data_IF_434005868597
#
_entry.id   IF_434005868597
#
_cell.length_a   1.000
_cell.length_b   1.000
_cell.length_c   1.000
_cell.angle_alpha   90.00
_cell.angle_beta   90.00
_cell.angle_gamma   90.00
#
_symmetry.space_group_name_H-M   'P 1'
#
loop_
_entity.id
_entity.type
_entity.pdbx_description
1 polymer ?
#
# COMPACT_ATOMS: atom_id res chain seq x y z
N UNK A 1 26.44 1.73 -7.01
CA UNK A 1 25.89 0.39 -6.24
C UNK A 1 26.12 0.54 -4.87
N UNK A 2 24.86 0.82 -3.81
CA UNK A 2 25.65 0.57 -2.54
C UNK A 2 25.44 -1.03 -2.15
N UNK A 3 26.98 -1.67 -1.60
CA UNK A 3 27.27 -2.72 -1.08
C UNK A 3 25.92 -3.00 0.10
N UNK A 4 25.22 -4.16 -0.17
CA UNK A 4 24.63 -4.77 0.95
C UNK A 4 25.09 -5.19 2.10
N UNK A 5 25.27 -4.79 3.25
CA UNK A 5 25.27 -5.21 4.46
C UNK A 5 25.07 -7.00 4.65
N UNK A 6 25.55 -7.51 5.39
CA UNK A 6 25.18 -9.02 5.84
C UNK A 6 24.16 -9.11 6.74
N UNK A 7 24.25 -8.08 7.23
CA UNK A 7 23.12 -7.63 8.52
C UNK A 7 21.94 -7.22 8.45
N UNK A 8 21.75 -7.10 7.06
CA UNK A 8 20.54 -6.57 6.30
C UNK A 8 19.95 -7.78 5.87
N UNK A 9 21.04 -8.83 5.49
CA UNK A 9 19.94 -9.58 4.69
C UNK A 9 19.99 -10.83 5.12
N UNK A 10 19.76 -11.08 7.01
CA UNK A 10 19.72 -12.13 7.96
C UNK A 10 18.06 -11.03 8.39
N UNK A 11 18.03 -9.84 8.37
CA UNK A 11 16.59 -9.42 9.27
C UNK A 11 15.55 -9.48 7.82
N UNK A 12 15.61 -9.50 6.49
CA UNK A 12 15.12 -9.62 5.47
C UNK A 12 14.49 -11.30 5.50
N UNK A 13 15.81 -12.07 5.55
CA UNK A 13 15.41 -13.54 6.09
C UNK A 13 14.43 -13.82 7.25
N UNK A 14 14.68 -13.31 8.31
CA UNK A 14 13.65 -13.20 9.85
C UNK A 14 12.13 -12.49 8.77
N UNK A 15 12.43 -11.71 8.39
CA UNK A 15 10.78 -10.95 8.30
C UNK A 15 10.19 -12.46 7.48
N UNK A 16 11.10 -12.29 6.16
CA UNK A 16 10.17 -13.72 5.37
C UNK A 16 9.99 -14.85 6.08
N UNK A 17 10.60 -15.64 6.98
CA UNK A 17 10.18 -16.60 8.03
C UNK A 17 9.07 -16.06 8.60
N UNK A 18 8.69 -15.17 9.12
CA UNK A 18 7.87 -14.68 10.26
C UNK A 18 6.82 -14.70 8.89
N UNK A 19 6.59 -13.99 7.86
CA UNK A 19 5.70 -13.97 6.50
C UNK A 19 5.12 -15.42 6.17
N UNK A 20 6.04 -16.41 6.39
CA UNK A 20 5.76 -17.65 5.81
C UNK A 20 5.23 -18.68 6.89
N UNK A 21 5.54 -18.34 8.39
CA UNK A 21 5.00 -18.90 9.05
C UNK A 21 3.17 -18.42 9.52
N UNK A 22 3.13 -17.01 9.01
CA UNK A 22 1.49 -16.52 9.20
C UNK A 22 1.02 -17.22 8.22
N UNK A 23 0.97 -16.85 7.03
CA UNK A 23 0.69 -17.39 6.10
C UNK A 23 0.37 -18.48 5.90
N UNK A 24 1.30 -19.68 6.35
CA UNK A 24 1.08 -21.22 6.51
C UNK A 24 0.10 -21.54 7.87
N UNK A 25 0.02 -20.59 9.02
CA UNK A 25 -1.51 -20.83 10.11
C UNK A 25 -2.33 -20.29 9.37
N UNK A 26 -2.36 -19.08 8.86
CA UNK A 26 -4.26 -18.97 8.01
C UNK A 26 -4.27 -19.71 7.16
N UNK A 27 -3.76 -20.30 6.41
CA UNK A 27 -3.77 -21.21 5.14
C UNK A 27 -4.62 -23.08 6.13
N UNK A 28 -3.62 -23.02 7.33
CA UNK A 28 -4.14 -23.91 8.35
C UNK A 28 -5.50 -23.51 8.86
N UNK A 29 -5.97 -22.50 9.35
CA UNK A 29 -6.87 -21.90 9.51
C UNK A 29 -8.34 -22.07 8.80
N UNK A 30 -7.86 -21.55 7.58
CA UNK A 30 -9.19 -21.88 6.65
C UNK A 30 -9.38 -23.44 5.97
N UNK A 31 -8.16 -24.35 5.94
CA UNK A 31 -8.95 -25.58 6.21
C UNK A 31 -9.94 -26.34 7.00
N UNK A 32 -10.00 -25.29 8.35
CA UNK A 32 -10.64 -25.94 9.33
C UNK A 32 -11.70 -25.26 9.37
N UNK A 33 -11.99 -23.90 8.95
CA UNK A 33 -13.40 -23.34 8.66
C UNK A 33 -13.86 -23.13 7.66
N UNK A 34 -13.38 -24.33 6.50
CA UNK A 34 -14.36 -25.35 5.23
C UNK A 34 -15.23 -24.69 4.50
N UNK A 35 -14.82 -23.34 3.91
CA UNK A 35 -15.46 -22.60 2.75
C UNK A 35 -14.87 -22.86 1.67
N UNK A 36 -14.42 -23.84 0.78
CA UNK A 36 -13.81 -24.20 -0.13
C UNK A 36 -13.49 -23.03 -1.29
N UNK A 37 -12.07 -22.94 -1.68
CA UNK A 37 -11.63 -22.04 -2.68
C UNK A 37 -12.50 -21.89 -4.48
N UNK A 38 -13.40 -22.87 -4.51
CA UNK A 38 -14.24 -23.52 -5.45
C UNK A 38 -15.28 -22.33 -5.74
N UNK A 39 -15.84 -21.36 -4.83
CA UNK A 39 -16.90 -20.22 -5.35
C UNK A 39 -16.56 -18.95 -5.15
N UNK A 40 -14.95 -18.55 -5.21
CA UNK A 40 -14.60 -17.61 -5.50
C UNK A 40 -14.54 -16.90 -6.64
N UNK A 41 -15.35 -15.77 -6.69
CA UNK A 41 -15.43 -15.25 -8.04
C UNK A 41 -14.21 -14.44 -8.26
N UNK A 42 -13.55 -14.49 -9.51
CA UNK A 42 -12.86 -13.86 -10.59
C UNK A 42 -13.15 -12.21 -9.99
N UNK A 43 -14.68 -11.81 -10.05
CA UNK A 43 -14.59 -10.49 -9.44
C UNK A 43 -13.93 -9.79 -7.83
N UNK A 44 -13.94 -10.94 -6.88
CA UNK A 44 -13.61 -10.66 -5.85
C UNK A 44 -12.11 -10.80 -5.85
N UNK A 45 -11.34 -11.48 -6.82
CA UNK A 45 -9.74 -11.40 -6.97
C UNK A 45 -9.60 -9.99 -7.12
N UNK A 46 -10.19 -9.58 -8.02
CA UNK A 46 -10.22 -8.23 -8.60
C UNK A 46 -10.33 -7.03 -7.46
N UNK A 47 -11.24 -7.13 -6.45
CA UNK A 47 -12.11 -6.47 -5.72
C UNK A 47 -10.81 -6.46 -4.66
N UNK A 48 -10.04 -7.64 -4.07
CA UNK A 48 -9.10 -8.01 -3.16
C UNK A 48 -7.69 -7.29 -4.01
N UNK A 49 -7.37 -7.26 -5.12
CA UNK A 49 -6.09 -6.98 -5.73
C UNK A 49 -6.27 -5.07 -5.19
N UNK A 50 -7.46 -4.78 -5.66
CA UNK A 50 -8.13 -3.62 -5.87
C UNK A 50 -7.57 -2.55 -4.76
N UNK A 51 -8.57 -3.50 -3.11
CA UNK A 51 -7.90 -3.31 -1.98
C UNK A 51 -6.77 -3.33 -1.20
N UNK A 52 -6.16 -4.28 -2.02
CA UNK A 52 -5.09 -4.39 -1.20
C UNK A 52 -3.50 -3.50 -1.71
N UNK A 53 -4.22 -2.87 -2.73
CA UNK A 53 -3.40 -1.69 -3.42
C UNK A 53 -3.40 -0.14 -2.83
N UNK A 54 -4.53 -0.17 -2.66
CA UNK A 54 -4.91 0.64 -1.47
C UNK A 54 -4.14 1.00 -0.20
N UNK A 55 -4.33 -0.57 0.05
CA UNK A 55 -4.24 -0.19 1.83
C UNK A 55 -2.55 -0.43 1.46
N UNK A 56 -2.15 -0.52 1.23
CA UNK A 56 -0.48 -0.58 0.53
C UNK A 56 0.19 0.82 0.50
N UNK A 57 -0.80 1.88 -0.11
CA UNK A 57 -0.64 3.32 -1.01
C UNK A 57 -0.43 3.95 0.57
N UNK A 58 -1.47 3.91 1.73
CA UNK A 58 -1.48 4.52 2.81
C UNK A 58 0.03 4.19 3.78
N UNK A 59 0.45 3.01 4.01
CA UNK A 59 2.20 3.17 4.69
C UNK A 59 3.26 3.51 3.75
N UNK A 60 2.79 3.45 2.29
CA UNK A 60 4.29 4.29 1.67
C UNK A 60 4.09 5.76 1.51
N UNK A 61 2.87 6.23 0.82
CA UNK A 61 2.83 7.44 0.43
C UNK A 61 1.97 8.24 2.06
N UNK A 62 0.98 7.82 2.80
CA UNK A 62 0.43 8.47 3.65
C UNK A 62 1.16 9.25 4.42
N UNK A 63 0.91 11.26 4.49
CA UNK A 63 1.38 11.62 5.52
C UNK A 63 1.00 11.71 6.81
N UNK A 64 0.31 10.87 6.82
CA UNK A 64 0.14 9.89 8.33
C UNK A 64 0.99 9.13 8.84
N UNK A 65 1.90 8.40 8.05
CA UNK A 65 2.90 7.68 8.30
C UNK A 65 4.41 8.84 8.91
N UNK A 66 4.15 9.68 8.27
CA UNK A 66 5.37 10.54 8.55
C UNK A 66 5.14 11.08 10.17
N UNK A 67 4.03 10.97 10.74
CA UNK A 67 3.78 11.06 12.52
C UNK A 67 4.06 9.59 12.87
N UNK A 68 3.90 8.69 12.15
CA UNK A 68 4.50 7.27 13.21
C UNK A 68 5.80 7.19 12.49
N UNK A 69 6.59 7.51 11.73
CA UNK A 69 7.78 7.21 11.36
C UNK A 69 8.82 8.32 12.49
N UNK A 70 7.93 9.52 12.71
CA UNK A 70 8.83 10.47 14.07
C UNK A 70 8.87 9.80 14.86
N UNK A 71 7.60 9.10 15.22
CA UNK A 71 6.97 8.63 16.88
C UNK A 71 8.20 7.16 16.86
N UNK A 72 8.15 6.38 16.12
CA UNK A 72 9.28 5.21 15.59
C UNK A 72 10.27 5.84 15.68
N UNK A 73 11.15 7.21 15.64
CA UNK A 73 12.26 7.61 15.97
C UNK A 73 12.78 8.47 17.49
N UNK A 74 11.91 8.34 18.12
CA UNK A 74 11.61 9.09 19.08
C UNK A 74 11.72 7.74 20.56
N UNK A 75 11.23 6.33 20.05
CA UNK A 75 11.38 5.00 21.21
C UNK A 75 12.00 4.26 20.90
N UNK A 76 13.52 4.35 21.14
CA UNK A 76 14.71 3.66 20.65
C UNK A 76 15.23 2.55 21.60
N UNK A 77 13.88 2.09 22.44
CA UNK A 77 13.97 0.97 23.30
C UNK A 77 13.23 -0.53 22.64
N UNK A 78 12.44 -0.47 21.95
CA UNK A 78 11.71 -1.79 21.38
C UNK A 78 12.37 -2.44 20.35
N UNK A 79 12.95 -3.63 20.34
CA UNK A 79 13.58 -4.44 19.29
C UNK A 79 12.82 -4.61 18.00
N UNK A 80 11.19 -4.28 18.26
CA UNK A 80 10.92 -4.96 17.16
C UNK A 80 10.13 -3.70 16.53
N UNK A 81 10.40 -2.50 16.66
CA UNK A 81 10.19 -1.34 15.53
C UNK A 81 11.76 -0.61 15.02
N UNK A 82 12.36 -1.33 15.16
CA UNK A 82 13.55 -1.76 14.05
C UNK A 82 13.16 -2.43 12.84
N UNK A 83 12.49 -3.67 12.91
CA UNK A 83 11.97 -4.50 12.09
C UNK A 83 10.72 -3.93 11.16
N UNK A 84 9.47 -2.80 11.65
CA UNK A 84 8.84 -2.26 11.17
C UNK A 84 9.54 -1.28 10.63
N UNK A 85 10.45 -0.25 10.87
CA UNK A 85 11.25 0.13 10.03
C UNK A 85 11.78 -0.13 8.84
N UNK A 86 12.02 -1.63 8.72
CA UNK A 86 12.74 -1.71 7.25
C UNK A 86 11.14 -2.20 6.62
N UNK A 87 10.54 -2.78 7.43
CA UNK A 87 8.78 -3.38 6.65
C UNK A 87 8.46 -1.86 5.54
N UNK A 88 8.50 -1.22 6.12
CA UNK A 88 8.05 0.14 5.94
C UNK A 88 8.71 1.07 5.09
N UNK A 89 9.95 1.11 4.80
CA UNK A 89 11.23 1.40 3.86
C UNK A 89 11.18 0.81 2.10
N UNK A 90 10.54 -0.34 2.46
CA UNK A 90 10.29 -1.23 1.52
C UNK A 90 8.49 -1.39 0.89
N UNK A 91 8.47 -0.35 -0.61
CA UNK A 91 6.89 -0.69 -0.92
C UNK A 91 6.38 -2.08 -1.41
N UNK A 92 7.37 -2.53 -1.65
CA UNK A 92 6.96 -4.27 -2.09
C UNK A 92 6.92 -4.93 -0.59
N UNK A 93 7.62 -5.01 0.27
CA UNK A 93 7.14 -5.66 1.61
C UNK A 93 5.81 -4.91 2.43
N UNK A 94 5.65 -4.13 2.45
CA UNK A 94 4.08 -3.30 3.22
C UNK A 94 3.09 -4.05 2.08
N UNK A 95 3.09 -4.01 0.46
CA UNK A 95 2.42 -4.84 -0.41
C UNK A 95 1.85 -6.23 0.14
N UNK A 96 3.04 -7.12 0.06
CA UNK A 96 2.83 -8.61 1.09
C UNK A 96 2.10 -8.54 1.96
N UNK A 97 2.53 -7.71 3.35
CA UNK A 97 1.93 -7.81 4.28
C UNK A 97 0.33 -7.37 4.35
N UNK A 98 0.10 -6.51 3.76
CA UNK A 98 -0.92 -5.80 3.48
C UNK A 98 -1.91 -6.83 2.63
N UNK A 99 -1.44 -7.03 1.49
CA UNK A 99 -2.42 -8.74 1.14
C UNK A 99 -2.72 -9.88 1.85
N UNK A 100 -2.15 -9.97 2.80
CA UNK A 100 -2.32 -11.29 3.91
C UNK A 100 -3.09 -10.56 4.59
N UNK A 101 -3.17 -9.05 5.82
CA UNK A 101 -3.91 -8.58 6.40
C UNK A 101 -5.09 -8.71 5.69
N UNK A 102 -5.60 -8.04 4.32
CA UNK A 102 -7.05 -8.10 3.31
C UNK A 102 -7.29 -9.33 3.45
N UNK A 103 -6.71 -10.36 3.05
CA UNK A 103 -7.11 -11.59 3.09
C UNK A 103 -7.51 -12.50 4.52
N UNK A 104 -6.95 -12.23 5.22
CA UNK A 104 -7.39 -12.49 6.83
C UNK A 104 -8.83 -11.35 7.38
N UNK A 105 -8.72 -10.30 6.68
CA UNK A 105 -9.49 -9.34 7.32
C UNK A 105 -11.14 -10.12 6.61
N UNK A 106 -11.14 -10.49 5.42
CA UNK A 106 -11.83 -11.06 4.76
C UNK A 106 -12.73 -12.13 5.31
N UNK A 107 -11.90 -13.36 5.90
CA UNK A 107 -12.43 -14.01 6.50
C UNK A 107 -13.07 -14.14 7.74
N UNK A 108 -11.68 -13.49 8.54
CA UNK A 108 -12.24 -13.38 10.31
C UNK A 108 -12.94 -12.79 10.51
N UNK A 109 -13.66 -11.87 9.91
CA UNK A 109 -14.49 -10.45 10.40
C UNK A 109 -16.23 -10.75 9.51
N UNK A 110 -17.03 -11.06 10.20
CA UNK A 110 -18.18 -11.48 9.64
C UNK A 110 -18.15 -10.04 8.70
N UNK A 111 -17.75 -8.81 8.82
CA UNK A 111 -18.10 -7.78 8.26
C UNK A 111 -16.50 -7.86 7.41
N UNK A 112 -16.13 -8.54 6.49
CA UNK A 112 -14.84 -8.10 6.07
C UNK A 112 -15.21 -7.58 4.53
N UNK A 113 -15.89 -8.73 4.24
CA UNK A 113 -16.49 -8.22 2.70
C UNK A 113 -17.02 -6.91 2.16
N UNK A 114 -17.47 -6.47 3.33
CA UNK A 114 -18.15 -4.89 3.07
C UNK A 114 -16.96 -4.11 3.40
N UNK A 115 -15.98 -4.15 4.10
CA UNK A 115 -14.51 -3.11 4.34
C UNK A 115 -13.94 -3.36 3.16
N UNK A 116 -13.50 -4.69 2.20
CA UNK A 116 -12.46 -4.78 1.42
C UNK A 116 -13.49 -4.09 0.22
N UNK A 117 -14.79 -4.02 -0.15
CA UNK A 117 -15.55 -3.47 -1.18
C UNK A 117 -15.36 -1.47 -0.76
N UNK A 118 -15.40 -1.33 0.10
CA UNK A 118 -15.14 0.49 0.79
C UNK A 118 -13.87 0.67 0.62
N UNK A 119 -12.71 -0.32 0.83
CA UNK A 119 -11.51 -0.08 0.52
C UNK A 119 -10.93 -0.27 -1.36
N UNK A 120 -11.40 -1.21 -1.47
CA UNK A 120 -11.72 -1.23 -3.10
C UNK A 120 -11.82 0.45 -3.96
N UNK A 121 -13.03 0.46 -3.58
CA UNK A 121 -13.84 1.53 -4.09
C UNK A 121 -12.90 3.33 -3.55
N UNK A 122 -12.61 3.25 -2.05
CA UNK A 122 -11.38 4.35 -2.00
C UNK A 122 -10.32 3.96 -3.01
N UNK A 123 -10.33 2.88 -3.13
CA UNK A 123 -9.06 2.53 -4.10
C UNK A 123 -8.72 3.61 -5.70
N UNK A 124 -10.16 3.04 -6.37
CA UNK A 124 -10.69 3.43 -7.53
C UNK A 124 -10.70 5.24 -7.61
N UNK A 125 -11.34 5.42 -6.24
CA UNK A 125 -11.58 7.11 -6.36
C UNK A 125 -10.39 7.62 -6.42
N UNK A 126 -9.13 6.84 -5.67
CA UNK A 126 -7.76 8.20 -6.00
C UNK A 126 -7.22 7.91 -7.42
N UNK A 127 -7.31 7.11 -7.87
CA UNK A 127 -7.18 6.45 -9.38
C UNK A 127 -7.47 7.60 -10.62
N UNK A 128 -8.43 8.19 -10.11
CA UNK A 128 -9.40 8.71 -10.73
C UNK A 128 -8.35 10.44 -11.29
N UNK A 129 -8.29 11.38 -10.34
CA UNK A 129 -7.50 12.81 -10.09
C UNK A 129 -6.09 12.57 -10.38
N UNK A 130 -5.45 11.20 -10.39
CA UNK A 130 -3.81 11.08 -10.52
C UNK A 130 -3.79 10.88 -12.58
N UNK A 131 -4.69 10.39 -12.79
CA UNK A 131 -5.07 10.56 -14.05
C UNK A 131 -4.88 11.88 -14.74
N UNK A 132 -6.24 12.16 -14.14
CA UNK A 132 -6.45 13.80 -14.82
C UNK A 132 -5.53 14.28 -14.73
N UNK A 133 -4.62 14.32 -13.31
CA UNK A 133 -3.43 15.77 -13.64
C UNK A 133 -2.18 15.05 -14.59
N UNK A 134 -2.65 13.50 -14.50
CA UNK A 134 -1.08 13.20 -16.13
C UNK A 134 -1.71 13.85 -17.40
N UNK A 135 -2.71 13.60 -17.34
CA UNK A 135 -3.13 13.73 -18.63
C UNK A 135 -2.51 15.41 -18.55
N UNK A 136 -2.88 16.26 -17.94
CA UNK A 136 -2.91 17.79 -17.69
C UNK A 136 -1.90 18.00 -18.05
N UNK A 137 -0.76 17.43 -17.10
CA UNK A 137 0.92 17.78 -17.43
C UNK A 137 1.19 17.42 -18.73
N UNK A 138 1.20 15.99 -19.23
CA UNK A 138 0.90 15.90 -20.50
C UNK A 138 0.97 16.61 -21.63
N UNK A 139 -0.12 17.58 -21.23
CA UNK A 139 -0.51 18.94 -22.15
C UNK A 139 0.14 20.21 -22.16
N UNK A 140 0.25 20.34 -20.89
CA UNK A 140 1.09 21.55 -20.65
C UNK A 140 2.43 21.52 -20.96
N UNK A 141 3.46 20.43 -21.34
CA UNK A 141 4.50 20.00 -21.82
C UNK A 141 4.37 19.93 -22.88
N UNK A 142 3.89 19.30 -23.99
CA UNK A 142 3.20 19.45 -25.09
C UNK A 142 3.19 21.04 -26.15
N UNK A 143 2.72 21.66 -24.91
CA UNK A 143 2.23 23.70 -25.08
C UNK A 143 3.50 23.90 -24.50
N UNK A 144 4.72 24.08 -23.85
CA UNK A 144 6.07 25.05 -23.51
C UNK A 144 6.45 24.59 -24.98
N UNK A 145 6.45 23.02 -25.16
CA UNK A 145 7.54 23.19 -26.76
C UNK A 145 7.12 24.10 -27.77
N UNK A 146 6.50 24.38 -27.67
CA UNK A 146 5.46 25.25 -28.91
C UNK A 146 5.23 26.62 -28.13
N UNK A 147 5.19 26.86 -26.65
CA UNK A 147 5.14 28.20 -26.41
C UNK A 147 6.50 28.83 -25.94
N UNK A 148 7.20 29.59 -26.66
CA UNK A 148 8.56 30.92 -25.79
C UNK A 148 7.59 31.50 -24.93
N UNK A 149 8.36 31.96 -24.06
CA UNK A 149 7.82 32.26 -22.45
C UNK A 149 7.04 33.89 -22.84
N UNK A 150 5.56 33.30 -22.01
CA UNK A 150 4.92 34.45 -22.20
C UNK A 150 2.87 34.18 -21.39
N UNK A 151 3.32 32.90 -20.64
CA UNK A 151 1.31 32.82 -19.93
C UNK A 151 1.85 32.42 -18.89
N UNK A 152 1.43 32.70 -17.77
CA UNK A 152 1.69 32.32 -16.37
C UNK A 152 0.01 31.78 -16.06
N UNK A 153 -0.54 30.64 -15.53
CA UNK A 153 -1.56 30.86 -15.25
C UNK A 153 -1.19 29.83 -14.05
N UNK A 154 -1.61 29.97 -12.78
CA UNK A 154 -2.50 30.06 -11.85
C UNK A 154 -1.93 28.93 -10.94
N UNK A 155 -1.16 29.03 -9.76
CA UNK A 155 -0.63 27.85 -9.07
C UNK A 155 -1.66 27.66 -7.86
N UNK A 156 -2.82 27.74 -8.23
CA UNK A 156 -4.72 28.01 -6.65
C UNK A 156 -5.02 26.61 -7.15
N UNK A 157 -4.44 25.64 -7.70
CA UNK A 157 -5.27 23.98 -7.70
C UNK A 157 -4.54 23.25 -6.91
N UNK A 158 -3.39 23.60 -6.48
CA UNK A 158 -2.61 22.09 -5.70
C UNK A 158 -2.04 22.40 -4.09
N UNK A 159 -3.16 22.71 -3.55
CA UNK A 159 -3.32 23.26 -1.73
C UNK A 159 -4.10 22.39 -1.00
N UNK A 160 -4.40 20.39 -1.39
CA UNK A 160 -5.06 19.90 -1.08
C UNK A 160 -6.30 19.51 -1.06
N UNK A 161 -7.02 18.24 -1.46
CA UNK A 161 -7.85 17.74 -0.61
C UNK A 161 -6.51 16.31 0.25
N UNK A 162 -6.17 15.24 -0.67
CA UNK A 162 -5.75 14.64 -0.59
C UNK A 162 -4.75 14.17 -1.21
N UNK A 163 -3.19 14.06 -0.34
CA UNK A 163 -1.46 14.48 -1.36
C UNK A 163 -1.32 12.94 -2.29
N UNK A 164 -0.67 13.43 -3.33
CA UNK A 164 -0.90 12.83 -4.58
C UNK A 164 0.43 11.53 -4.03
#
# INVERSE_FOLDING_TARGET
MPGITTKGKIRNLASLVVYAALAVVTGYFFEKYGKGFEDVSVWEWIIMALATCRFTSIPVYGCIFRSLRDFIRADEGFGLMVSLKSLITCPWCAGVWAALEVFVLQYFVPYGYVLNILLSLAGVDAFVPVRVNLIGLKNEKSLAEVRKPGFSISKNILSCPICL
#
